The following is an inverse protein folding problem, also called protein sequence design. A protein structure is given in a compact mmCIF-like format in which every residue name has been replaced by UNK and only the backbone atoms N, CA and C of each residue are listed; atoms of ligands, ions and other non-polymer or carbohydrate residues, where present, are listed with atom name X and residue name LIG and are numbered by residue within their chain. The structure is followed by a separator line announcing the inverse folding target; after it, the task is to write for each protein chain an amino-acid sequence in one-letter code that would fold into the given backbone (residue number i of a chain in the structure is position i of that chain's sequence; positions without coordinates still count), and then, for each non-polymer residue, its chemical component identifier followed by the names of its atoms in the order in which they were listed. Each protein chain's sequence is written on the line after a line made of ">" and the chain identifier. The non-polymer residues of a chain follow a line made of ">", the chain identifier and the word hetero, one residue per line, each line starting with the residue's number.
data_IF_649325271718
#
_entry.id   IF_649325271718
#
_cell.length_a   1.000
_cell.length_b   1.000
_cell.length_c   1.000
_cell.angle_alpha   90.00
_cell.angle_beta   90.00
_cell.angle_gamma   90.00
#
_symmetry.space_group_name_H-M   'P 1'
#
loop_
_entity.id
_entity.type
_entity.pdbx_description
1 polymer ?
#
# COMPACT_ATOMS: atom_id res chain seq x y z
N UNK A 1 26.68 37.16 25.53
CA UNK A 1 26.75 36.12 24.52
C UNK A 1 26.10 35.19 25.29
N UNK A 2 25.03 34.54 24.40
CA UNK A 2 23.82 33.53 24.82
C UNK A 2 24.49 32.16 24.80
N UNK A 3 25.15 31.76 25.92
CA UNK A 3 25.20 30.03 25.69
C UNK A 3 23.91 29.63 25.13
N UNK A 4 24.05 29.32 24.07
CA UNK A 4 23.00 28.06 23.59
C UNK A 4 23.22 26.90 23.81
N UNK A 5 22.52 26.30 25.09
CA UNK A 5 22.64 25.11 25.61
C UNK A 5 22.06 24.13 24.90
N UNK A 6 22.57 23.70 23.97
CA UNK A 6 22.63 22.29 22.82
C UNK A 6 21.26 21.14 23.20
N UNK A 7 20.18 21.75 23.05
CA UNK A 7 19.22 20.92 23.46
C UNK A 7 19.32 19.37 22.81
N UNK A 8 19.17 18.37 23.13
CA UNK A 8 19.22 17.46 22.15
C UNK A 8 17.79 17.26 21.88
N UNK A 9 17.72 17.07 20.37
CA UNK A 9 16.72 16.54 19.50
C UNK A 9 15.98 15.37 20.12
N UNK A 10 15.10 15.58 20.66
CA UNK A 10 14.40 13.90 21.13
C UNK A 10 13.65 13.60 20.08
N UNK A 11 13.86 12.51 19.62
CA UNK A 11 13.00 11.30 18.75
C UNK A 11 12.07 10.48 19.75
N UNK A 12 10.68 10.69 19.60
CA UNK A 12 9.84 9.31 20.12
C UNK A 12 9.33 8.77 18.95
N UNK A 13 9.70 7.44 19.70
CA UNK A 13 9.79 6.11 18.85
C UNK A 13 10.46 5.62 17.92
N UNK A 14 11.34 4.27 18.02
CA UNK A 14 12.13 3.95 16.92
C UNK A 14 11.24 2.95 15.76
N UNK A 15 10.64 3.87 15.65
CA UNK A 15 10.22 2.75 14.25
C UNK A 15 11.12 3.53 12.95
N UNK A 16 10.38 3.09 11.24
CA UNK A 16 11.17 3.61 10.18
C UNK A 16 11.73 4.85 10.58
N UNK A 17 10.29 5.62 10.78
CA UNK A 17 10.23 6.81 10.81
C UNK A 17 11.45 7.30 11.82
N UNK A 18 11.02 7.76 12.70
CA UNK A 18 12.34 8.05 14.23
C UNK A 18 13.77 7.12 13.50
N UNK A 19 13.63 5.89 13.23
CA UNK A 19 15.45 5.71 13.48
C UNK A 19 15.63 6.39 11.93
N UNK A 20 14.72 6.77 10.63
CA UNK A 20 15.53 7.34 9.59
C UNK A 20 15.93 8.95 9.92
N UNK A 21 14.89 9.95 10.74
CA UNK A 21 15.24 10.68 11.73
C UNK A 21 16.21 11.01 11.65
N UNK A 22 17.34 9.81 13.22
CA UNK A 22 18.41 9.91 14.10
C UNK A 22 19.27 9.46 12.66
N UNK A 23 19.18 8.66 11.70
CA UNK A 23 20.30 8.58 10.68
C UNK A 23 20.76 9.69 9.86
N UNK A 24 20.13 10.45 9.55
CA UNK A 24 19.86 11.98 8.91
C UNK A 24 20.52 13.09 9.72
N UNK A 25 20.45 12.91 10.76
CA UNK A 25 20.88 14.11 11.90
C UNK A 25 22.34 14.36 11.96
N UNK A 26 22.61 15.71 12.10
CA UNK A 26 24.34 16.19 11.91
C UNK A 26 24.24 16.21 13.75
N UNK A 27 23.38 16.58 14.86
CA UNK A 27 23.35 17.42 16.03
C UNK A 27 22.66 15.98 16.78
N UNK A 28 22.89 16.39 18.17
CA UNK A 28 23.16 15.44 19.44
C UNK A 28 21.25 15.17 19.37
N UNK A 29 21.23 14.32 19.51
CA UNK A 29 19.57 13.44 19.88
C UNK A 29 19.69 12.17 20.52
N UNK A 30 18.69 12.23 21.46
CA UNK A 30 18.26 11.32 22.01
C UNK A 30 16.70 10.28 21.45
N UNK A 31 16.90 9.60 21.14
CA UNK A 31 15.32 8.57 20.80
C UNK A 31 14.96 7.60 21.80
N UNK A 32 13.90 7.75 21.58
CA UNK A 32 13.20 7.08 23.19
C UNK A 32 11.91 5.73 22.55
N UNK A 33 11.87 4.96 22.92
CA UNK A 33 11.03 3.55 22.27
C UNK A 33 10.32 3.32 23.36
N UNK A 34 9.22 2.93 23.45
CA UNK A 34 8.20 1.99 24.67
C UNK A 34 8.43 0.98 24.20
N UNK A 35 8.54 -0.13 23.56
CA UNK A 35 8.64 -1.48 23.10
C UNK A 35 10.21 -1.79 23.60
N UNK A 36 10.48 -3.24 23.82
CA UNK A 36 11.78 -3.52 24.10
C UNK A 36 12.89 -3.50 22.96
N UNK A 37 12.18 -3.56 21.61
CA UNK A 37 12.93 -3.83 20.27
C UNK A 37 12.49 -2.33 19.55
N UNK A 38 13.26 -2.30 18.72
CA UNK A 38 13.16 -0.85 17.90
C UNK A 38 12.90 -1.70 16.40
N UNK A 39 12.36 -0.49 15.69
CA UNK A 39 11.40 -1.34 14.16
C UNK A 39 10.17 -0.67 14.14
N UNK A 40 9.28 -0.57 15.04
CA UNK A 40 7.91 -0.52 15.07
C UNK A 40 7.66 -1.80 14.24
N UNK A 41 6.63 -1.06 13.03
CA UNK A 41 5.62 -2.10 12.39
C UNK A 41 6.48 -2.95 11.72
N UNK A 42 7.63 -2.73 11.11
CA UNK A 42 8.72 -3.28 10.55
C UNK A 42 9.44 -4.43 11.06
N UNK A 43 9.43 -4.68 12.28
CA UNK A 43 9.66 -5.70 13.39
C UNK A 43 8.74 -7.17 13.14
N UNK A 44 9.65 -7.99 13.77
CA UNK A 44 9.33 -9.19 13.57
C UNK A 44 9.32 -10.20 15.12
N UNK A 45 8.89 -11.28 14.94
CA UNK A 45 8.47 -12.16 16.18
C UNK A 45 8.63 -13.43 15.53
N UNK A 46 9.39 -14.21 16.75
CA UNK A 46 9.81 -15.87 16.60
C UNK A 46 9.00 -16.84 17.42
N UNK A 47 8.29 -17.45 16.76
CA UNK A 47 7.77 -18.64 17.63
C UNK A 47 7.80 -20.07 17.09
N UNK A 48 8.72 -20.83 17.99
CA UNK A 48 8.67 -22.02 17.61
C UNK A 48 9.87 -22.20 16.29
N UNK A 49 10.48 -21.57 16.01
CA UNK A 49 11.57 -21.38 15.48
C UNK A 49 10.95 -21.24 13.55
N UNK A 50 9.84 -20.25 14.21
CA UNK A 50 8.80 -19.52 12.79
C UNK A 50 8.99 -18.25 13.25
N UNK A 51 9.50 -17.15 11.79
CA UNK A 51 9.56 -15.74 12.06
C UNK A 51 8.58 -15.22 11.14
N UNK A 52 7.69 -14.36 12.01
CA UNK A 52 6.88 -13.30 11.90
C UNK A 52 6.92 -12.25 11.66
N UNK A 53 6.06 -11.94 10.78
CA UNK A 53 6.15 -10.04 10.44
C UNK A 53 5.10 -9.45 11.35
N UNK A 54 5.08 -8.33 11.67
CA UNK A 54 3.94 -7.70 12.81
C UNK A 54 3.04 -7.06 11.24
N UNK A 55 3.95 -6.63 10.64
CA UNK A 55 3.15 -6.41 9.30
C UNK A 55 4.08 -6.94 8.05
N UNK A 56 3.67 -6.86 6.42
CA UNK A 56 4.20 -7.15 5.28
C UNK A 56 5.47 -6.69 5.16
N UNK A 57 6.70 -6.93 5.02
CA UNK A 57 7.74 -6.23 4.39
C UNK A 57 7.91 -6.45 2.98
N UNK A 58 6.83 -5.29 2.17
CA UNK A 58 7.23 -5.25 0.61
C UNK A 58 7.77 -3.95 0.31
N UNK A 59 9.49 -4.19 0.16
CA UNK A 59 10.16 -2.55 -0.15
C UNK A 59 9.49 -1.98 -1.23
N UNK A 60 8.63 -1.20 -1.73
CA UNK A 60 8.39 -0.54 -2.43
C UNK A 60 8.64 0.84 -2.95
N UNK A 61 9.51 1.31 -3.35
CA UNK A 61 9.68 2.87 -3.42
C UNK A 61 9.90 3.11 -5.09
N UNK A 62 9.82 4.24 -5.44
CA UNK A 62 10.41 4.89 -6.61
C UNK A 62 11.26 6.12 -6.67
N UNK A 63 11.80 6.34 -5.10
CA UNK A 63 12.27 7.25 -4.60
C UNK A 63 14.24 6.27 -4.83
N UNK A 64 14.95 7.60 -5.70
CA UNK A 64 16.37 7.06 -5.90
C UNK A 64 17.23 6.58 -4.52
N UNK A 65 17.11 7.44 -3.86
CA UNK A 65 17.55 7.95 -2.62
C UNK A 65 17.02 6.77 -1.82
N UNK A 66 16.07 6.93 -1.14
CA UNK A 66 15.53 6.00 -0.69
C UNK A 66 15.66 4.43 -0.95
N UNK A 67 15.96 4.33 -2.54
CA UNK A 67 16.25 2.46 -3.02
C UNK A 67 17.73 2.87 -2.64
N UNK A 68 18.80 3.66 -3.08
CA UNK A 68 19.97 3.27 -2.85
C UNK A 68 20.36 3.40 -0.75
N UNK A 69 19.86 3.70 -0.12
CA UNK A 69 20.08 3.80 1.30
C UNK A 69 19.89 2.56 1.79
N UNK A 70 18.50 2.07 1.30
CA UNK A 70 18.01 0.77 1.94
C UNK A 70 18.87 -0.56 1.08
N UNK A 71 19.62 0.06 -0.21
CA UNK A 71 20.28 -1.48 -0.28
C UNK A 71 22.05 -1.13 0.32
N UNK A 72 22.23 -0.47 0.63
CA UNK A 72 22.99 0.18 1.64
C UNK A 72 23.13 -0.50 2.95
N UNK A 73 22.07 -0.30 3.51
CA UNK A 73 21.89 -0.55 4.79
C UNK A 73 21.41 -2.28 4.92
N UNK A 74 20.70 -2.84 3.86
CA UNK A 74 20.64 -4.39 3.72
C UNK A 74 22.20 -5.14 3.29
N UNK A 75 22.54 -4.40 2.55
CA UNK A 75 23.65 -5.25 2.10
C UNK A 75 23.79 -6.22 0.88
N UNK A 76 23.70 -7.77 1.39
CA UNK A 76 23.32 -8.86 0.40
C UNK A 76 21.63 -9.48 1.47
N UNK A 77 21.64 -9.18 2.64
CA UNK A 77 20.39 -9.26 3.29
C UNK A 77 18.83 -8.51 2.89
N UNK A 78 19.07 -9.48 1.13
CA UNK A 78 17.34 -9.43 0.71
C UNK A 78 16.84 -10.07 -0.21
N UNK A 79 15.97 -9.98 -0.72
CA UNK A 79 15.78 -11.10 -1.47
C UNK A 79 14.56 -10.58 -2.48
N UNK A 80 14.61 -10.90 -3.74
CA UNK A 80 13.88 -9.88 -4.80
C UNK A 80 13.01 -11.29 -5.36
N UNK A 81 11.62 -11.02 -4.96
CA UNK A 81 10.77 -12.05 -5.77
C UNK A 81 9.94 -11.26 -6.38
N UNK A 82 9.35 -12.15 -7.55
CA UNK A 82 8.39 -11.89 -8.40
C UNK A 82 7.10 -12.01 -8.01
N UNK A 83 6.10 -10.95 -8.23
CA UNK A 83 4.92 -10.73 -7.12
C UNK A 83 4.06 -12.35 -7.92
N UNK A 84 3.83 -13.09 -7.45
CA UNK A 84 2.43 -14.04 -7.58
C UNK A 84 1.50 -13.84 -6.77
N UNK A 85 0.05 -13.21 -7.54
CA UNK A 85 -0.83 -12.55 -6.81
C UNK A 85 -1.85 -13.14 -7.81
N UNK A 86 -3.14 -13.73 -6.51
CA UNK A 86 -4.13 -14.38 -7.61
C UNK A 86 -5.43 -13.70 -6.94
N UNK A 87 -6.30 -13.86 -7.93
CA UNK A 87 -7.90 -13.20 -7.16
C UNK A 87 -8.63 -14.50 -7.45
N UNK A 88 -9.29 -14.80 -6.28
CA UNK A 88 -10.64 -15.79 -6.16
C UNK A 88 -11.94 -14.78 -6.17
N UNK A 89 -12.86 -14.65 -7.17
CA UNK A 89 -13.76 -14.32 -8.03
C UNK A 89 -14.85 -15.40 -8.75
N UNK A 90 -16.01 -15.82 -8.27
CA UNK A 90 -16.75 -16.23 -8.76
C UNK A 90 -16.32 -17.88 -9.00
N UNK A 91 -15.81 -18.65 -7.74
CA UNK A 91 -14.80 -19.81 -8.10
C UNK A 91 -13.89 -19.95 -8.39
N UNK A 92 -13.29 -19.09 -9.78
CA UNK A 92 -12.10 -19.00 -10.30
C UNK A 92 -11.06 -18.16 -9.92
N UNK A 93 -9.75 -18.50 -10.26
CA UNK A 93 -8.68 -18.06 -9.65
C UNK A 93 -8.12 -17.58 -10.92
N UNK A 94 -8.24 -16.02 -10.97
CA UNK A 94 -7.37 -15.21 -12.20
C UNK A 94 -6.09 -14.48 -11.52
N UNK A 95 -5.24 -14.09 -12.55
CA UNK A 95 -4.43 -13.39 -12.35
C UNK A 95 -4.41 -11.74 -11.81
N UNK A 96 -3.55 -11.56 -10.37
CA UNK A 96 -3.87 -10.04 -10.07
C UNK A 96 -3.01 -9.36 -11.30
N UNK A 97 -2.99 -8.05 -11.76
CA UNK A 97 -4.37 -7.31 -11.17
C UNK A 97 -5.42 -7.73 -12.13
N UNK A 98 -6.57 -7.52 -11.01
CA UNK A 98 -8.34 -8.56 -11.49
C UNK A 98 -8.86 -7.44 -13.11
N UNK A 99 -8.54 -6.21 -13.03
CA UNK A 99 -9.02 -5.59 -14.30
C UNK A 99 -8.18 -5.91 -15.56
N UNK A 100 -7.09 -6.62 -15.64
CA UNK A 100 -6.39 -7.09 -16.49
C UNK A 100 -6.29 -8.48 -16.97
N UNK A 101 -6.71 -9.36 -15.95
CA UNK A 101 -6.94 -10.41 -15.84
C UNK A 101 -8.41 -11.29 -15.63
N UNK A 102 -9.12 -11.24 -16.90
CA UNK A 102 -10.83 -11.93 -16.80
C UNK A 102 -10.93 -13.06 -17.52
N UNK A 103 -9.51 -13.79 -17.77
CA UNK A 103 -9.74 -15.36 -17.99
C UNK A 103 -10.36 -16.21 -17.30
N UNK A 104 -11.28 -17.21 -17.74
CA UNK A 104 -12.04 -17.80 -16.59
C UNK A 104 -13.29 -17.27 -15.90
N UNK A 105 -13.53 -16.51 -15.65
CA UNK A 105 -14.82 -15.76 -15.14
C UNK A 105 -15.50 -16.14 -15.77
N UNK A 106 -17.14 -16.31 -15.46
CA UNK A 106 -18.37 -16.46 -16.19
C UNK A 106 -18.24 -15.21 -17.51
N UNK A 107 -18.91 -15.64 -18.39
CA UNK A 107 -18.62 -14.83 -19.82
C UNK A 107 -19.95 -13.48 -19.08
N UNK A 108 -20.78 -13.73 -18.52
CA UNK A 108 -21.69 -12.47 -18.31
C UNK A 108 -20.95 -11.18 -17.17
N UNK A 109 -20.17 -11.85 -16.08
CA UNK A 109 -19.25 -11.32 -15.32
C UNK A 109 -18.23 -9.99 -16.38
N UNK A 110 -17.88 -11.48 -16.89
CA UNK A 110 -16.57 -10.16 -18.89
C UNK A 110 -17.50 -9.76 -19.19
N UNK A 111 -18.31 -10.01 -19.64
CA UNK A 111 -19.23 -9.06 -20.36
C UNK A 111 -19.44 -7.63 -19.90
N UNK A 112 -19.91 -7.77 -17.86
CA UNK A 112 -20.52 -6.78 -17.45
C UNK A 112 -19.16 -5.62 -17.31
N UNK A 113 -18.12 -6.34 -16.94
CA UNK A 113 -16.47 -5.85 -16.80
C UNK A 113 -16.66 -4.63 -18.20
N UNK A 114 -16.12 -5.36 -19.40
CA UNK A 114 -15.88 -4.92 -20.64
C UNK A 114 -16.85 -3.57 -20.60
N UNK A 115 -18.33 -3.68 -20.99
CA UNK A 115 -19.30 -2.63 -20.85
C UNK A 115 -19.20 -1.95 -20.51
N UNK A 116 -18.68 -1.81 -18.78
CA UNK A 116 -19.20 -0.82 -18.33
C UNK A 116 -17.98 -0.03 -18.31
N UNK A 117 -16.78 -0.68 -18.56
CA UNK A 117 -14.94 -0.06 -18.90
C UNK A 117 -15.27 1.06 -19.86
N UNK A 118 -16.08 -0.01 -21.33
CA UNK A 118 -16.65 1.17 -22.20
C UNK A 118 -17.46 2.39 -22.37
N UNK A 119 -18.33 1.81 -21.50
CA UNK A 119 -19.00 3.06 -20.98
C UNK A 119 -18.36 4.55 -20.33
N UNK A 120 -17.56 3.98 -19.08
CA UNK A 120 -17.02 5.11 -18.32
C UNK A 120 -15.72 5.35 -19.23
N UNK A 121 -15.54 4.99 -20.29
CA UNK A 121 -14.35 5.63 -21.41
C UNK A 121 -14.97 6.74 -22.13
N UNK A 122 -16.56 6.13 -22.51
CA UNK A 122 -16.86 6.84 -23.89
C UNK A 122 -18.04 7.47 -23.78
N UNK A 123 -18.47 7.66 -22.51
CA UNK A 123 -19.80 8.46 -21.84
C UNK A 123 -19.60 8.47 -20.45
N UNK A 124 -18.25 9.24 -20.35
CA UNK A 124 -17.63 9.84 -18.59
C UNK A 124 -18.86 10.63 -18.04
N UNK A 125 -18.97 10.55 -16.38
CA UNK A 125 -19.72 10.89 -15.72
C UNK A 125 -19.22 12.29 -15.84
N UNK A 126 -20.70 13.47 -15.83
CA UNK A 126 -20.39 15.08 -15.85
C UNK A 126 -19.93 15.51 -14.36
N UNK A 127 -20.51 14.54 -13.40
CA UNK A 127 -19.31 15.03 -12.27
C UNK A 127 -18.19 14.28 -11.73
N UNK A 128 -17.67 15.06 -11.07
CA UNK A 128 -16.16 14.54 -10.80
C UNK A 128 -16.67 13.55 -9.06
N UNK A 129 -15.99 12.29 -9.29
CA UNK A 129 -16.09 11.04 -8.04
C UNK A 129 -15.97 12.01 -6.76
N UNK A 130 -16.64 11.75 -5.78
CA UNK A 130 -17.08 12.58 -4.48
C UNK A 130 -16.16 11.29 -3.48
N UNK A 131 -16.15 10.20 -3.80
CA UNK A 131 -15.47 9.00 -2.72
C UNK A 131 -14.87 7.81 -3.67
N UNK A 132 -14.14 6.94 -3.08
CA UNK A 132 -13.67 5.83 -3.51
C UNK A 132 -14.59 5.12 -4.43
N UNK A 133 -15.50 4.48 -4.29
CA UNK A 133 -16.53 3.96 -4.73
C UNK A 133 -16.51 4.61 -6.09
N UNK A 134 -16.98 5.79 -6.09
CA UNK A 134 -17.49 6.94 -7.24
C UNK A 134 -16.29 6.67 -8.25
N UNK A 135 -14.90 6.99 -7.55
CA UNK A 135 -13.68 7.05 -8.14
C UNK A 135 -13.90 5.94 -9.34
N UNK A 136 -13.94 4.25 -8.68
CA UNK A 136 -13.86 3.27 -9.25
C UNK A 136 -14.75 3.20 -10.56
N UNK A 137 -15.86 3.48 -9.98
CA UNK A 137 -17.13 3.77 -10.95
C UNK A 137 -16.57 4.52 -12.32
N UNK A 138 -15.95 5.43 -12.32
CA UNK A 138 -15.66 6.33 -13.17
C UNK A 138 -14.24 6.01 -14.02
N UNK A 139 -13.65 5.35 -13.19
CA UNK A 139 -11.91 5.01 -13.92
C UNK A 139 -12.48 3.65 -14.55
N UNK A 140 -13.33 2.92 -13.89
CA UNK A 140 -13.41 1.53 -14.58
C UNK A 140 -14.86 0.43 -15.03
N UNK A 141 -15.55 1.59 -14.96
CA UNK A 141 -16.91 1.20 -15.03
C UNK A 141 -17.24 0.37 -14.12
N UNK A 142 -18.97 0.64 -14.40
CA UNK A 142 -19.58 -0.10 -12.98
C UNK A 142 -19.47 -1.60 -12.82
N UNK A 143 -19.01 -2.37 -13.85
CA UNK A 143 -18.80 -3.97 -13.48
C UNK A 143 -17.46 -4.27 -12.93
N UNK A 144 -16.38 -3.71 -13.21
CA UNK A 144 -15.30 -3.98 -12.43
C UNK A 144 -15.41 -3.02 -10.83
N UNK A 145 -16.19 -2.34 -11.15
CA UNK A 145 -16.15 -1.75 -9.32
C UNK A 145 -17.34 -3.09 -8.51
N UNK A 146 -18.24 -3.15 -9.38
CA UNK A 146 -19.35 -4.27 -8.75
C UNK A 146 -18.32 -5.41 -8.64
N UNK A 147 -17.93 -5.96 -9.48
CA UNK A 147 -17.55 -7.40 -9.52
C UNK A 147 -16.10 -7.88 -8.59
N UNK A 148 -15.33 -6.70 -8.35
CA UNK A 148 -14.18 -6.81 -8.19
C UNK A 148 -13.71 -5.84 -7.19
N UNK A 149 -13.52 -4.88 -7.10
CA UNK A 149 -13.06 -3.55 -6.53
C UNK A 149 -13.65 -3.03 -5.23
N UNK A 150 -14.88 -2.76 -5.40
CA UNK A 150 -15.49 -2.01 -3.63
C UNK A 150 -15.58 -3.33 -3.17
N UNK A 151 -15.95 -4.94 -3.14
CA UNK A 151 -15.88 -5.98 -2.26
C UNK A 151 -14.44 -5.83 -1.94
N UNK A 152 -13.51 -6.12 -2.86
CA UNK A 152 -12.16 -6.07 -2.39
C UNK A 152 -11.43 -5.20 -1.25
N UNK A 153 -11.92 -3.88 -1.40
CA UNK A 153 -11.46 -2.66 -1.22
C UNK A 153 -11.84 -2.67 0.35
N UNK A 154 -13.43 -3.11 0.31
CA UNK A 154 -14.17 -3.09 2.11
C UNK A 154 -13.75 -4.35 2.84
N UNK A 155 -13.30 -5.59 1.78
CA UNK A 155 -12.62 -6.02 2.89
C UNK A 155 -10.87 -5.82 3.18
N UNK A 156 -10.15 -5.24 2.47
CA UNK A 156 -8.99 -4.84 2.79
C UNK A 156 -9.13 -3.60 3.90
N UNK A 157 -9.60 -2.67 3.87
CA UNK A 157 -9.80 -1.79 4.56
C UNK A 157 -10.48 -1.93 5.76
N UNK A 158 -11.77 -2.83 5.67
CA UNK A 158 -12.54 -2.44 7.02
C UNK A 158 -13.69 -1.54 6.86
N UNK A 159 -13.70 -1.33 6.04
CA UNK A 159 -15.02 0.37 5.43
C UNK A 159 -15.03 0.17 4.20
N UNK A 160 -16.38 0.76 4.11
CA UNK A 160 -17.28 0.77 2.86
C UNK A 160 -16.20 1.76 1.96
N UNK A 161 -15.86 1.32 0.96
CA UNK A 161 -15.37 2.55 -0.34
C UNK A 161 -15.98 3.82 -0.48
N UNK A 162 -17.32 4.10 -0.04
CA UNK A 162 -18.24 5.46 -0.36
C UNK A 162 -17.69 6.40 0.65
N UNK A 163 -17.22 5.52 2.56
CA UNK A 163 -16.56 6.71 3.27
C UNK A 163 -15.29 6.77 3.13
N UNK A 164 -14.81 6.30 1.72
CA UNK A 164 -13.11 6.64 1.70
C UNK A 164 -12.96 8.13 0.78
N UNK A 165 -11.68 8.59 0.80
CA UNK A 165 -11.41 9.77 -0.05
C UNK A 165 -10.20 8.63 -1.07
N UNK A 166 -10.42 9.16 -2.10
CA UNK A 166 -9.18 8.70 -3.22
C UNK A 166 -8.48 9.41 -3.67
N UNK A 167 -7.82 10.41 -2.92
CA UNK A 167 -6.36 11.12 -3.73
C UNK A 167 -5.55 10.71 -3.43
N UNK A 168 -5.13 9.95 -2.31
CA UNK A 168 -3.64 9.11 -1.98
C UNK A 168 -3.70 7.97 -3.32
N UNK A 169 -4.71 7.68 -3.90
CA UNK A 169 -4.10 7.07 -5.00
C UNK A 169 -3.52 7.54 -6.16
N UNK A 170 -3.74 8.96 -6.77
CA UNK A 170 -2.84 9.66 -7.56
C UNK A 170 -1.18 9.33 -7.47
N UNK A 171 -1.24 9.12 -9.04
CA UNK A 171 0.05 8.32 -9.52
C UNK A 171 0.58 6.66 -9.20
N UNK A 172 -0.34 6.24 -8.56
CA UNK A 172 -0.40 4.80 -8.43
C UNK A 172 -1.04 3.80 -9.22
N UNK A 173 -1.66 4.50 -9.94
CA UNK A 173 -3.03 3.65 -11.18
C UNK A 173 -2.73 4.47 -11.80
#
# INVERSE_FOLDING_TARGET
>A
MHNHTNVPIVILGAGLAGLSAAYHLSSPYEVFEKESDPGGAARSFTVNGFTFDYAVHILYTKDPYASWLIQELLGPNFTRQQRSSWVCSHDVHTRYPYQANTFGLPVGVIEENILGLIEALYAPSVAPPRNFAEWFQATFGQGFARNFMIPFNRKVWATDPVNMGFQWIEGRV
#
